data_IF_090842224194
#
_entry.id   IF_090842224194
#
_cell.length_a   1.000
_cell.length_b   1.000
_cell.length_c   1.000
_cell.angle_alpha   90.00
_cell.angle_beta   90.00
_cell.angle_gamma   90.00
#
_symmetry.space_group_name_H-M   'P 1'
#
loop_
_entity.id
_entity.type
_entity.pdbx_description
1 polymer ?
#
# COMPACT_ATOMS: atom_id res chain seq x y z
N UNK A 1 -1.01 26.57 -1.91
CA UNK A 1 -2.12 25.41 -0.64
C UNK A 1 -2.12 24.06 -2.01
N UNK A 2 -1.75 22.98 -1.81
CA UNK A 2 -1.90 22.08 -2.53
C UNK A 2 -3.12 21.11 -2.16
N UNK A 3 -4.13 20.81 -2.65
CA UNK A 3 -5.52 19.84 -2.50
C UNK A 3 -5.39 18.67 -2.95
N UNK A 4 -5.63 17.53 -2.25
CA UNK A 4 -5.36 16.58 -2.69
C UNK A 4 -6.67 15.52 -1.67
N UNK A 5 -6.90 14.49 -2.46
CA UNK A 5 -8.45 13.40 -1.02
C UNK A 5 -7.31 12.43 -0.46
N UNK A 6 -7.05 12.25 0.61
CA UNK A 6 -6.44 10.70 1.63
C UNK A 6 -7.66 10.02 1.97
N UNK A 7 -7.97 9.36 1.53
CA UNK A 7 -8.77 8.13 2.40
C UNK A 7 -10.22 8.68 2.20
N UNK A 8 -10.91 9.16 1.36
CA UNK A 8 -11.77 9.86 0.92
C UNK A 8 -12.34 11.08 1.58
N UNK A 9 -10.64 11.66 2.24
CA UNK A 9 -11.32 13.01 3.47
C UNK A 9 -10.33 13.90 2.48
N UNK A 10 -10.94 14.82 2.13
CA UNK A 10 -10.07 16.43 1.62
C UNK A 10 -9.39 16.70 2.33
N UNK A 11 -8.29 16.96 2.02
CA UNK A 11 -6.81 17.66 2.84
C UNK A 11 -6.80 19.11 2.05
N UNK A 12 -6.01 19.73 2.75
CA UNK A 12 -4.95 21.26 2.06
C UNK A 12 -3.51 21.17 2.61
N UNK A 13 -2.67 20.82 1.88
CA UNK A 13 -0.99 21.20 2.54
C UNK A 13 -0.48 22.20 1.87
N UNK A 14 0.35 23.19 2.96
CA UNK A 14 0.57 24.65 2.63
C UNK A 14 2.23 24.67 3.37
N UNK A 15 2.64 23.07 3.80
CA UNK A 15 4.33 23.07 3.88
C UNK A 15 4.90 23.23 2.25
N UNK A 16 5.89 22.51 2.11
CA UNK A 16 7.11 22.65 0.91
C UNK A 16 6.77 21.72 0.35
N UNK A 17 6.39 21.43 -0.82
CA UNK A 17 5.91 20.90 -1.71
C UNK A 17 6.83 19.66 -2.74
N UNK A 18 8.01 19.77 -2.10
CA UNK A 18 8.92 18.73 -2.58
C UNK A 18 9.46 17.61 -0.91
N UNK A 19 8.47 18.12 0.08
CA UNK A 19 8.05 16.94 1.26
C UNK A 19 7.50 15.64 0.77
N UNK A 20 8.24 14.51 0.79
CA UNK A 20 7.75 13.12 0.70
C UNK A 20 6.15 13.04 1.19
N UNK A 21 5.91 12.19 0.36
CA UNK A 21 4.25 11.72 0.67
C UNK A 21 4.61 11.33 2.02
N UNK A 22 5.09 10.03 1.94
CA UNK A 22 5.16 9.76 3.14
C UNK A 22 5.19 10.07 4.36
N UNK A 23 6.24 11.24 4.66
CA UNK A 23 6.10 12.01 5.87
C UNK A 23 5.09 12.75 6.27
N UNK A 24 4.06 13.03 4.82
CA UNK A 24 2.54 13.90 5.01
C UNK A 24 1.73 13.16 5.65
N UNK A 25 1.89 11.85 5.15
CA UNK A 25 0.93 10.89 5.83
C UNK A 25 1.01 10.96 6.91
N UNK A 26 2.39 10.22 7.81
CA UNK A 26 2.95 9.90 9.02
C UNK A 26 2.87 10.98 9.78
N UNK A 27 3.56 12.39 9.70
CA UNK A 27 3.47 13.11 10.59
C UNK A 27 2.93 14.28 10.57
N UNK A 28 2.15 14.34 9.70
CA UNK A 28 1.24 15.35 9.50
C UNK A 28 -0.53 14.62 9.69
N UNK A 29 -0.64 13.40 9.03
CA UNK A 29 -1.87 12.89 9.29
C UNK A 29 -1.77 12.37 10.21
N UNK A 30 -0.96 11.71 10.91
CA UNK A 30 -1.12 10.57 12.16
C UNK A 30 -1.33 8.68 10.92
N UNK A 31 -1.26 8.87 9.80
CA UNK A 31 -0.99 7.57 8.92
C UNK A 31 0.08 6.89 9.35
N UNK A 32 0.00 6.56 10.58
CA UNK A 32 1.32 5.31 10.35
C UNK A 32 1.34 3.89 10.23
N UNK A 33 0.23 3.54 9.13
CA UNK A 33 0.31 2.61 8.81
C UNK A 33 2.08 2.05 8.12
N UNK A 34 1.58 3.04 6.63
CA UNK A 34 2.56 3.33 5.34
C UNK A 34 4.42 3.34 6.67
N UNK A 35 5.34 2.82 5.96
CA UNK A 35 6.68 2.80 6.82
C UNK A 35 7.67 3.15 5.52
N UNK A 36 8.53 3.60 6.25
CA UNK A 36 10.27 4.23 6.21
C UNK A 36 11.08 2.87 5.92
N UNK A 37 11.70 2.21 4.79
CA UNK A 37 12.80 1.54 4.59
C UNK A 37 14.00 2.12 4.39
N UNK A 38 13.95 2.14 2.53
CA UNK A 38 14.92 2.02 1.99
C UNK A 38 15.03 3.92 1.40
N UNK A 39 14.02 4.91 1.56
CA UNK A 39 13.79 5.88 0.92
C UNK A 39 14.21 6.43 -0.13
N UNK A 40 13.93 5.20 -1.27
CA UNK A 40 14.82 5.57 -2.66
C UNK A 40 13.66 4.79 -3.20
N UNK A 41 12.92 4.33 -2.95
CA UNK A 41 11.38 3.54 -3.75
C UNK A 41 11.71 2.52 -3.98
N UNK A 42 12.75 1.30 -3.37
CA UNK A 42 13.05 -0.12 -3.33
C UNK A 42 12.63 -0.72 -2.99
N UNK A 43 12.38 -0.62 -1.49
CA UNK A 43 11.75 -1.85 -0.95
C UNK A 43 10.71 -2.16 -0.69
N UNK A 44 9.45 -1.32 -1.00
CA UNK A 44 8.34 -1.41 -0.70
C UNK A 44 7.14 -0.76 0.22
N UNK A 45 7.94 -0.58 1.87
CA UNK A 45 7.49 -1.01 2.31
C UNK A 45 6.09 0.52 2.60
N UNK A 46 6.87 1.93 2.02
CA UNK A 46 5.71 2.62 2.07
C UNK A 46 4.86 2.70 0.85
N UNK A 47 4.60 1.52 0.15
CA UNK A 47 3.72 1.46 -0.86
C UNK A 47 2.07 1.89 -0.37
N UNK A 48 1.52 3.27 -0.97
CA UNK A 48 0.09 3.32 -1.12
C UNK A 48 -0.72 3.50 -2.53
N UNK A 49 -1.80 3.66 -2.36
CA UNK A 49 -2.41 3.68 -3.92
C UNK A 49 -2.34 5.79 -3.85
N UNK A 50 -1.91 5.56 -5.45
CA UNK A 50 -2.47 7.09 -5.63
C UNK A 50 -3.26 6.83 -7.12
N UNK A 51 -4.09 7.36 -7.48
CA UNK A 51 -5.16 7.02 -8.39
C UNK A 51 -5.30 5.77 -8.35
N UNK A 52 -5.46 4.87 -7.23
CA UNK A 52 -5.48 3.12 -7.36
C UNK A 52 -4.32 2.35 -7.75
N UNK A 53 -3.12 3.13 -8.10
CA UNK A 53 -2.37 2.66 -8.37
C UNK A 53 -1.38 2.58 -7.39
N UNK A 54 -0.31 1.29 -7.12
CA UNK A 54 0.86 1.09 -6.25
C UNK A 54 1.39 2.21 -6.50
N UNK A 55 2.73 2.59 -5.12
CA UNK A 55 3.04 3.99 -5.37
C UNK A 55 4.11 4.04 -4.28
N UNK A 56 5.20 3.99 -4.39
CA UNK A 56 6.58 4.44 -3.16
C UNK A 56 6.31 5.81 -2.90
N UNK A 57 5.37 5.79 -1.62
CA UNK A 57 5.49 7.33 -1.20
C UNK A 57 6.49 8.10 -0.43
N UNK A 58 7.46 7.32 -0.41
CA UNK A 58 9.25 8.00 0.03
C UNK A 58 9.40 8.87 -0.84
N UNK A 59 9.21 8.79 -2.35
CA UNK A 59 9.69 9.42 -3.65
C UNK A 59 8.86 10.02 -4.33
N UNK A 60 7.81 10.32 -3.78
CA UNK A 60 6.49 11.00 -4.67
C UNK A 60 6.39 12.01 -3.34
N UNK A 61 6.48 12.98 -4.54
CA UNK A 61 6.24 14.62 -3.63
C UNK A 61 4.97 14.89 -3.49
N UNK A 62 4.92 16.09 -2.33
CA UNK A 62 3.41 16.55 -2.31
C UNK A 62 3.16 17.30 -3.01
N UNK A 63 4.00 18.06 -3.86
CA UNK A 63 3.52 18.57 -5.77
C UNK A 63 2.60 17.47 -6.38
N UNK A 64 3.58 16.64 -6.34
CA UNK A 64 2.83 15.47 -7.76
C UNK A 64 1.55 14.62 -6.95
N UNK A 65 1.47 14.82 -5.89
CA UNK A 65 -0.37 14.86 -5.30
C UNK A 65 -1.55 15.98 -5.62
N UNK A 66 -1.11 17.02 -6.28
CA UNK A 66 -2.26 18.16 -6.40
C UNK A 66 -3.23 16.79 -7.31
N UNK A 67 -4.36 17.23 -6.71
CA UNK A 67 -5.65 17.12 -6.88
C UNK A 67 -5.73 15.68 -7.24
N UNK A 68 -4.64 14.56 -6.60
CA UNK A 68 -5.32 12.99 -6.42
C UNK A 68 -5.65 12.72 -5.51
N UNK A 69 -6.13 11.20 -5.66
CA UNK A 69 -6.86 10.34 -4.04
C UNK A 69 -5.60 9.66 -4.01
N UNK A 70 -5.36 9.64 -2.61
CA UNK A 70 -4.66 8.98 -1.94
C UNK A 70 -5.08 7.58 -1.13
N UNK A 71 -4.56 6.34 -1.43
CA UNK A 71 -5.25 5.27 -0.20
C UNK A 71 -3.85 5.07 0.29
N UNK A 72 -4.49 4.78 1.84
CA UNK A 72 -3.12 3.80 2.73
C UNK A 72 -3.88 3.11 3.06
N UNK A 73 -3.26 2.31 3.94
CA UNK A 73 -3.57 0.50 4.61
C UNK A 73 -5.06 0.81 5.24
N UNK A 74 -4.71 2.06 5.52
CA UNK A 74 -5.91 2.80 6.63
C UNK A 74 -7.06 3.30 6.14
N UNK A 75 -7.04 3.13 5.01
CA UNK A 75 -8.68 3.54 3.81
C UNK A 75 -8.68 2.19 3.04
N UNK A 76 -8.41 1.07 3.10
CA UNK A 76 -8.69 0.42 2.28
C UNK A 76 -9.69 -0.61 2.89
N UNK A 77 -10.34 -0.87 3.98
CA UNK A 77 -11.58 -0.65 4.54
C UNK A 77 -12.78 0.17 3.95
N UNK A 78 -13.79 -0.57 3.96
CA UNK A 78 -14.88 0.86 3.44
C UNK A 78 -16.18 -0.07 3.92
N UNK A 79 -16.66 -0.78 4.02
CA UNK A 79 -17.94 -1.93 4.69
C UNK A 79 -17.26 -2.99 5.36
N UNK A 80 -16.07 -3.23 6.01
CA UNK A 80 -15.35 -4.27 7.07
C UNK A 80 -14.10 -4.26 5.88
N UNK A 81 -13.18 -5.25 6.57
CA UNK A 81 -11.65 -5.73 6.05
C UNK A 81 -11.81 -6.05 4.14
N UNK A 82 -11.13 -5.34 4.09
CA UNK A 82 -10.43 -5.85 2.22
C UNK A 82 -10.17 -6.87 2.66
N UNK A 83 -10.91 -7.66 1.24
CA UNK A 83 -10.19 -9.20 1.35
C UNK A 83 -8.90 -9.40 1.38
N UNK A 84 -7.96 -8.78 0.80
CA UNK A 84 -6.37 -8.90 0.91
C UNK A 84 -6.24 -8.85 2.16
N UNK A 85 -6.48 -7.92 3.34
CA UNK A 85 -6.47 -7.52 4.78
C UNK A 85 -7.09 -8.91 5.60
N UNK A 86 -8.51 -9.86 5.11
CA UNK A 86 -8.65 -10.67 5.29
C UNK A 86 -7.90 -11.97 5.66
N UNK A 87 -7.72 -12.02 4.10
CA UNK A 87 -6.66 -13.25 4.24
C UNK A 87 -5.15 -13.17 4.63
N UNK A 88 -4.87 -12.11 5.33
CA UNK A 88 -4.09 -11.92 5.39
C UNK A 88 -4.10 -11.96 6.69
N UNK A 89 -4.62 -12.03 7.47
CA UNK A 89 -5.17 -12.38 9.03
C UNK A 89 -5.54 -13.94 9.12
N UNK A 90 -5.99 -14.40 7.89
CA UNK A 90 -6.53 -16.25 7.92
C UNK A 90 -5.42 -16.56 7.95
N UNK A 91 -4.37 -16.62 7.10
CA UNK A 91 -3.16 -17.06 6.75
C UNK A 91 -2.00 -16.86 7.84
N UNK A 92 -1.93 -15.71 8.66
CA UNK A 92 -1.27 -15.54 9.46
C UNK A 92 0.15 -14.93 8.89
N UNK A 93 -0.06 -14.30 8.17
CA UNK A 93 1.34 -14.30 7.53
C UNK A 93 2.46 -13.13 7.90
N UNK A 94 2.03 -12.40 8.86
CA UNK A 94 3.15 -11.36 9.13
C UNK A 94 4.29 -12.03 9.90
N UNK A 95 5.11 -11.70 10.51
CA UNK A 95 6.24 -12.12 11.23
C UNK A 95 6.55 -10.91 11.64
N UNK A 96 7.20 -9.96 11.46
CA UNK A 96 7.61 -8.64 12.62
C UNK A 96 6.95 -7.34 12.19
N UNK A 97 6.19 -7.63 11.05
CA UNK A 97 4.95 -7.00 10.50
C UNK A 97 4.92 -5.80 9.80
N UNK A 98 6.50 -5.25 9.77
CA UNK A 98 7.13 -3.87 9.06
C UNK A 98 6.26 -3.58 7.95
N UNK A 99 6.93 -4.45 7.10
CA UNK A 99 7.26 -4.64 5.65
C UNK A 99 5.50 -4.73 5.15
N UNK A 100 4.26 -5.31 6.29
CA UNK A 100 3.18 -5.98 5.98
C UNK A 100 1.97 -4.68 5.15
N UNK A 101 2.10 -3.47 5.41
CA UNK A 101 1.48 -2.25 5.05
C UNK A 101 1.39 -2.42 3.60
N UNK A 102 2.66 -2.30 3.02
CA UNK A 102 3.25 -2.16 1.69
C UNK A 102 3.31 -3.43 1.11
N UNK A 103 3.08 -4.99 1.22
CA UNK A 103 2.76 -5.54 1.01
C UNK A 103 1.16 -5.82 0.65
N UNK A 104 0.54 -5.80 1.42
CA UNK A 104 -1.09 -5.45 1.78
C UNK A 104 -1.56 -4.39 0.01
N UNK A 105 -1.07 -2.95 0.23
CA UNK A 105 -1.20 -2.24 -0.53
C UNK A 105 -0.86 -2.46 -2.01
N UNK A 106 0.20 -3.42 -2.24
CA UNK A 106 0.45 -3.42 -3.66
C UNK A 106 -0.32 -4.89 -4.04
N UNK A 107 -0.43 -5.82 -3.31
CA UNK A 107 -1.46 -6.81 -3.22
C UNK A 107 -2.99 -6.86 -4.02
N UNK A 108 -3.31 -5.73 -3.10
CA UNK A 108 -4.46 -4.94 -3.18
C UNK A 108 -4.73 -4.18 -5.16
N UNK A 109 -3.54 -3.64 -5.27
CA UNK A 109 -3.43 -3.28 -6.62
C UNK A 109 -3.68 -4.32 -7.43
N UNK A 110 -3.11 -5.26 -7.26
CA UNK A 110 -2.50 -6.23 -8.25
C UNK A 110 -3.81 -6.81 -8.31
N UNK A 111 -4.84 -7.35 -7.25
CA UNK A 111 -6.21 -7.90 -7.15
C UNK A 111 -7.02 -6.76 -8.32
N UNK A 112 -7.27 -5.86 -7.73
CA UNK A 112 -7.92 -4.58 -8.50
C UNK A 112 -7.48 -4.41 -10.05
N UNK A 113 -6.54 -4.46 -10.85
CA UNK A 113 -6.51 -4.95 -12.14
C UNK A 113 -6.13 -6.28 -12.67
N UNK A 114 -6.25 -7.26 -11.80
CA UNK A 114 -6.11 -8.36 -12.57
C UNK A 114 -6.79 -9.68 -11.67
N UNK A 115 -7.66 -9.86 -11.94
CA UNK A 115 -8.77 -11.18 -10.52
C UNK A 115 -8.11 -12.12 -10.50
N UNK A 116 -7.67 -12.99 -10.99
CA UNK A 116 -6.92 -14.56 -10.98
C UNK A 116 -6.03 -14.02 -11.32
N UNK A 117 -4.74 -13.86 -10.45
CA UNK A 117 -3.30 -13.69 -11.17
C UNK A 117 -2.75 -14.84 -11.09
N UNK A 118 -1.97 -15.19 -11.86
CA UNK A 118 -1.40 -16.76 -11.91
C UNK A 118 -0.23 -16.45 -10.66
N UNK A 119 0.43 -17.95 -10.89
CA UNK A 119 1.84 -17.68 -9.84
C UNK A 119 2.94 -16.62 -9.68
N UNK A 120 3.18 -16.77 -11.27
CA UNK A 120 4.25 -15.92 -11.80
C UNK A 120 4.00 -14.14 -12.18
N UNK A 121 2.75 -14.31 -12.41
CA UNK A 121 1.94 -12.50 -12.04
C UNK A 121 2.06 -12.27 -10.48
N UNK A 122 1.39 -12.88 -9.69
CA UNK A 122 1.91 -12.29 -8.03
C UNK A 122 3.43 -12.17 -7.65
N UNK A 123 4.35 -12.98 -8.56
CA UNK A 123 5.67 -12.78 -8.29
C UNK A 123 6.38 -11.75 -8.49
N UNK A 124 6.11 -11.61 -9.89
CA UNK A 124 6.59 -10.24 -10.54
C UNK A 124 5.40 -9.15 -9.89
N UNK A 125 4.97 -9.03 -9.62
CA UNK A 125 3.87 -7.93 -9.16
C UNK A 125 4.63 -7.51 -7.74
N UNK A 126 5.06 -8.50 -6.35
CA UNK A 126 4.65 -8.46 -5.57
C UNK A 126 6.65 -8.43 -5.47
N UNK A 127 7.37 -8.40 -6.42
CA UNK A 127 9.38 -8.98 -6.42
C UNK A 127 9.86 -7.54 -5.90
N UNK A 128 9.09 -6.41 -6.21
CA UNK A 128 9.27 -5.28 -5.68
C UNK A 128 9.66 -4.79 -4.11
N UNK A 129 8.54 -5.56 -3.19
CA UNK A 129 8.25 -5.32 -1.63
C UNK A 129 9.36 -6.60 -1.03
N UNK A 130 9.94 -6.16 -0.35
CA UNK A 130 10.91 -6.59 0.75
C UNK A 130 10.63 -7.40 2.01
N UNK A 131 10.55 -8.63 2.45
CA UNK A 131 10.23 -8.80 3.83
C UNK A 131 11.52 -9.66 4.55
N UNK A 132 12.32 -8.84 5.22
CA UNK A 132 13.18 -9.61 5.98
C UNK A 132 13.20 -10.90 6.50
N UNK A 133 11.78 -10.97 6.90
CA UNK A 133 11.35 -12.08 7.64
C UNK A 133 11.10 -13.28 6.93
N UNK A 134 11.17 -13.49 5.52
CA UNK A 134 10.90 -14.17 4.60
C UNK A 134 9.59 -14.51 4.23
N UNK A 135 8.94 -13.88 4.31
CA UNK A 135 7.23 -14.54 4.64
C UNK A 135 6.32 -14.26 3.10
N UNK A 136 7.32 -14.48 1.99
CA UNK A 136 7.02 -14.70 0.70
C UNK A 136 5.74 -15.59 0.33
N UNK A 137 6.01 -17.12 0.53
CA UNK A 137 5.45 -18.26 0.59
C UNK A 137 3.79 -17.65 1.04
N UNK A 138 3.69 -17.28 2.10
CA UNK A 138 2.21 -16.96 2.69
C UNK A 138 1.61 -15.50 1.91
N UNK A 139 2.58 -14.77 1.46
CA UNK A 139 2.30 -13.71 0.90
C UNK A 139 1.21 -14.23 -0.28
N UNK A 140 2.07 -14.87 -1.07
CA UNK A 140 1.17 -15.77 -2.06
C UNK A 140 0.17 -16.53 -2.41
N UNK A 141 0.11 -17.12 -0.72
CA UNK A 141 -1.02 -18.07 -0.51
C UNK A 141 -2.02 -17.20 0.05
N UNK A 142 -1.65 -16.01 0.58
CA UNK A 142 -2.47 -15.20 0.80
C UNK A 142 -3.42 -14.32 -0.10
N UNK A 143 -2.12 -14.00 -1.45
CA UNK A 143 -3.51 -13.44 -2.38
C UNK A 143 -4.35 -14.49 -3.21
N UNK A 144 -3.37 -15.47 -3.19
CA UNK A 144 -4.71 -16.40 -3.78
C UNK A 144 -5.83 -16.42 -3.58
N UNK A 145 -6.17 -16.31 -2.06
CA UNK A 145 -7.70 -16.68 -1.32
C UNK A 145 -7.96 -15.18 -1.54
N UNK A 146 -7.35 -14.20 -1.23
CA UNK A 146 -8.04 -13.09 -1.43
C UNK A 146 -8.62 -12.97 -2.70
N UNK A 147 -8.19 -13.02 -3.86
CA UNK A 147 -8.24 -13.72 -5.06
C UNK A 147 -9.72 -14.76 -5.47
N UNK A 148 -9.67 -15.22 -4.59
CA UNK A 148 -11.03 -16.36 -4.34
C UNK A 148 -12.46 -15.52 -3.86
N UNK A 149 -11.84 -14.66 -2.99
CA UNK A 149 -13.02 -14.26 -2.19
C UNK A 149 -13.71 -12.91 -3.13
N UNK A 150 -12.85 -12.24 -3.80
CA UNK A 150 -12.76 -11.16 -4.89
C UNK A 150 -13.62 -11.55 -5.90
N UNK A 151 -13.42 -13.01 -6.30
CA UNK A 151 -14.21 -13.47 -8.28
C UNK A 151 -15.70 -13.57 -8.13
#
# INVERSE_FOLDING_TARGET
MIQLTVNGAEQSFGGEPEMPLLWYLRDILGLTGSKFGCGIGLCGACTVHVEGQATRSCVTTMRDTAGKRITTVEGLEKNGLHPVQKAWMQINVPQCGYCQAGQIMQAAALLGSKKNPSDHEIDEAMAGNICRCGTYQRIRAAIKAAAGEMA
#
